data_IF_867487820665
#
_entry.id   IF_867487820665
#
_cell.length_a   1.000
_cell.length_b   1.000
_cell.length_c   1.000
_cell.angle_alpha   90.00
_cell.angle_beta   90.00
_cell.angle_gamma   90.00
#
_symmetry.space_group_name_H-M   'P 1'
#
loop_
_entity.id
_entity.type
_entity.pdbx_description
1 polymer ?
#
# COMPACT_ATOMS: atom_id res chain seq x y z
N UNK A 1 -12.18 3.77 21.27
CA UNK A 1 -12.04 4.89 20.32
C UNK A 1 -10.72 4.95 20.24
N UNK A 2 -10.23 4.37 18.93
CA UNK A 2 -9.02 4.91 18.17
C UNK A 2 -8.94 5.41 17.45
N UNK A 3 -8.48 6.60 17.29
CA UNK A 3 -8.61 7.94 16.69
C UNK A 3 -7.58 7.48 15.45
N UNK A 4 -8.57 8.09 14.28
CA UNK A 4 -8.33 8.33 12.41
C UNK A 4 -7.03 8.69 12.19
N UNK A 5 -6.40 9.33 13.30
CA UNK A 5 -5.51 10.06 13.03
C UNK A 5 -4.01 9.31 12.44
N UNK A 6 -3.56 8.16 13.88
CA UNK A 6 -2.61 7.67 13.65
C UNK A 6 -2.63 6.40 12.78
N UNK A 7 -3.85 6.01 11.93
CA UNK A 7 -3.50 5.14 10.87
C UNK A 7 -3.40 5.80 9.83
N UNK A 8 -3.31 7.43 9.12
CA UNK A 8 -3.38 8.01 8.38
C UNK A 8 -1.38 8.13 7.71
N UNK A 9 -1.07 8.35 8.84
CA UNK A 9 0.21 8.46 9.20
C UNK A 9 1.52 7.78 9.57
N UNK A 10 0.60 6.32 9.77
CA UNK A 10 1.19 4.65 9.48
C UNK A 10 1.21 4.70 7.86
N UNK A 11 -0.10 4.60 6.93
CA UNK A 11 -0.24 4.51 5.61
C UNK A 11 0.84 5.53 5.01
N UNK A 12 0.87 6.98 5.13
CA UNK A 12 2.09 7.58 4.78
C UNK A 12 3.43 7.22 4.88
N UNK A 13 3.91 6.72 5.67
CA UNK A 13 4.63 6.05 6.25
C UNK A 13 5.12 5.27 5.36
N UNK A 14 4.37 3.86 5.38
CA UNK A 14 4.29 2.48 4.26
C UNK A 14 4.89 2.83 2.88
N UNK A 15 3.56 4.06 2.33
CA UNK A 15 3.59 4.37 0.85
C UNK A 15 4.96 5.14 0.67
N UNK A 16 5.45 5.80 1.43
CA UNK A 16 6.50 6.82 1.19
C UNK A 16 8.10 5.13 1.71
N UNK A 17 8.29 4.56 1.79
CA UNK A 17 9.06 3.04 2.55
C UNK A 17 8.86 2.80 0.89
N UNK A 18 7.62 2.36 0.25
CA UNK A 18 7.59 1.43 -1.22
C UNK A 18 8.11 2.10 -1.81
N UNK A 19 7.81 3.61 -2.40
CA UNK A 19 7.95 4.61 -3.17
C UNK A 19 10.22 4.67 -3.19
N UNK A 20 10.71 4.42 -1.97
CA UNK A 20 11.96 4.56 -1.62
C UNK A 20 12.54 3.35 -2.42
N UNK A 21 11.82 2.12 -1.79
CA UNK A 21 12.22 0.67 -2.06
C UNK A 21 11.86 0.76 -4.22
N UNK A 22 11.05 1.00 -4.50
CA UNK A 22 11.11 0.92 -6.13
C UNK A 22 12.24 2.06 -6.50
N UNK A 23 12.78 2.86 -5.94
CA UNK A 23 13.64 3.97 -6.69
C UNK A 23 14.55 3.43 -6.40
N UNK A 24 15.04 2.90 -5.29
CA UNK A 24 16.58 2.01 -5.52
C UNK A 24 16.80 0.84 -6.22
N UNK A 25 15.83 -0.01 -6.28
CA UNK A 25 15.71 -1.01 -7.62
C UNK A 25 15.53 -0.44 -9.01
N UNK A 26 14.86 0.69 -8.76
CA UNK A 26 15.13 1.59 -10.21
C UNK A 26 16.74 1.46 -10.58
N UNK A 27 17.10 2.25 -9.81
CA UNK A 27 18.25 3.00 -9.85
C UNK A 27 18.94 1.50 -9.74
N UNK A 28 19.45 0.37 -9.13
CA UNK A 28 20.33 -0.90 -9.47
C UNK A 28 20.22 -1.21 -10.77
N UNK A 29 18.81 -1.49 -11.31
CA UNK A 29 18.43 -1.74 -13.23
C UNK A 29 19.48 -1.31 -13.89
N UNK A 30 19.27 0.36 -13.71
CA UNK A 30 20.57 1.56 -14.32
C UNK A 30 21.77 0.76 -14.82
N UNK A 31 22.73 0.30 -13.40
CA UNK A 31 23.78 -0.33 -13.40
C UNK A 31 23.56 -1.59 -13.97
N UNK A 32 22.84 -2.32 -14.95
CA UNK A 32 22.97 -3.24 -15.55
C UNK A 32 22.30 -4.39 -14.49
N UNK A 33 21.80 -4.99 -13.69
CA UNK A 33 21.37 -5.38 -13.29
C UNK A 33 20.13 -5.62 -13.84
N UNK A 34 19.28 -6.65 -13.37
CA UNK A 34 17.52 -7.04 -13.50
C UNK A 34 16.52 -6.47 -12.78
N UNK A 35 16.00 -5.49 -13.35
CA UNK A 35 14.79 -4.53 -12.79
C UNK A 35 13.47 -5.30 -12.40
N UNK A 36 12.84 -4.63 -11.03
CA UNK A 36 12.51 -4.80 -10.70
C UNK A 36 10.85 -4.94 -11.23
N UNK A 37 10.26 -6.42 -10.95
CA UNK A 37 8.84 -6.50 -11.49
C UNK A 37 7.97 -5.71 -10.73
N UNK A 38 6.94 -4.76 -11.40
CA UNK A 38 5.97 -4.22 -10.10
C UNK A 38 4.73 -4.35 -10.71
N UNK A 39 4.02 -4.92 -9.55
CA UNK A 39 2.61 -5.50 -9.73
C UNK A 39 1.39 -4.60 -8.94
N UNK A 40 0.50 -3.83 -9.93
CA UNK A 40 -0.23 -2.95 -9.12
C UNK A 40 -1.71 -4.23 -9.05
N UNK A 41 -2.15 -4.11 -7.61
CA UNK A 41 -3.46 -4.70 -7.58
C UNK A 41 -4.39 -4.19 -7.21
N UNK A 42 -5.70 -3.85 -7.67
CA UNK A 42 -7.03 -3.26 -7.75
C UNK A 42 -7.87 -3.79 -6.99
N UNK A 43 -8.23 -3.62 -5.83
CA UNK A 43 -9.58 -4.41 -4.96
C UNK A 43 -10.64 -3.39 -5.49
N UNK A 44 -11.28 -4.14 -6.52
CA UNK A 44 -12.70 -3.31 -6.79
C UNK A 44 -13.95 -3.18 -5.82
N UNK A 45 -14.61 -2.16 -5.70
CA UNK A 45 -15.80 -2.33 -4.71
C UNK A 45 -14.89 -2.27 -3.01
N UNK A 46 -14.06 -1.69 -2.88
CA UNK A 46 -13.00 -1.25 -1.75
C UNK A 46 -14.00 -0.47 -0.87
N UNK A 47 -14.95 0.36 -1.45
CA UNK A 47 -15.60 1.38 -0.84
C UNK A 47 -16.96 0.96 -0.53
N UNK A 48 -17.51 0.06 -0.84
CA UNK A 48 -18.71 -0.50 -1.25
C UNK A 48 -19.03 -1.50 0.28
N UNK A 49 -17.69 -2.35 0.04
CA UNK A 49 -17.32 -3.59 1.41
C UNK A 49 -17.22 -2.13 2.35
N UNK A 50 -16.23 -1.30 2.68
CA UNK A 50 -16.33 -0.48 3.65
C UNK A 50 -17.76 -0.08 4.17
N UNK A 51 -18.22 0.52 3.39
CA UNK A 51 -20.24 1.08 3.56
C UNK A 51 -21.12 0.14 3.77
N UNK A 52 -20.78 -1.00 3.62
CA UNK A 52 -21.68 -2.32 3.91
C UNK A 52 -21.07 -3.01 5.60
N UNK A 53 -20.05 -3.47 5.60
CA UNK A 53 -19.43 -4.02 6.69
C UNK A 53 -18.75 -3.21 7.56
N UNK A 54 -18.16 -2.00 7.46
CA UNK A 54 -17.46 -1.13 8.04
C UNK A 54 -15.93 -1.47 8.10
N UNK A 55 -15.13 -0.67 8.86
CA UNK A 55 -13.94 -0.31 8.40
C UNK A 55 -13.44 -1.65 8.59
N UNK A 56 -13.63 -2.29 10.00
CA UNK A 56 -12.66 -3.89 9.99
C UNK A 56 -13.06 -4.79 9.05
N UNK A 57 -13.61 -4.57 7.67
CA UNK A 57 -14.03 -5.40 7.19
C UNK A 57 -13.07 -5.70 6.13
N UNK A 58 -12.73 -4.04 5.57
CA UNK A 58 -11.40 -3.58 4.52
C UNK A 58 -10.48 -3.94 5.70
N UNK A 59 -10.07 -4.15 6.96
CA UNK A 59 -8.51 -4.39 7.79
C UNK A 59 -8.22 -5.79 7.25
N UNK A 60 -9.52 -6.64 8.02
CA UNK A 60 -9.81 -8.01 7.30
C UNK A 60 -9.52 -8.59 5.80
N UNK A 61 -9.58 -7.88 5.03
CA UNK A 61 -9.68 -8.46 3.67
C UNK A 61 -8.30 -8.18 3.82
N UNK A 62 -7.53 -6.99 4.05
CA UNK A 62 -6.30 -6.58 3.39
C UNK A 62 -5.35 -7.16 4.20
N UNK A 63 -5.25 -8.58 5.58
CA UNK A 63 -4.45 -8.97 6.72
C UNK A 63 -4.05 -10.47 5.88
#
# INVERSE_FOLDING_TARGET
>A
MFGEGEGLLLGRRRQHQGESVVAAEITRAHSGAPGPAVVFICIDGYAAIQQEFGDRAGDALMR
#
